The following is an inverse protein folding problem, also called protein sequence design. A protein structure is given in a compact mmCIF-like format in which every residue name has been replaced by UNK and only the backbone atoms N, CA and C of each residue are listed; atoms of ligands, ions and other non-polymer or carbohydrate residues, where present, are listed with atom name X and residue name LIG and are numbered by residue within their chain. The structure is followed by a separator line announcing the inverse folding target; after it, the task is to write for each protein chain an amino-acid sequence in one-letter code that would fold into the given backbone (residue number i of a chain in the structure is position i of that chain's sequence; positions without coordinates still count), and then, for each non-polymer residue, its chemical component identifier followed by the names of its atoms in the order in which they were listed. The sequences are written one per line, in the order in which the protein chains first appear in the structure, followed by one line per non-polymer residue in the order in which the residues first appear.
data_IF_294580006633
#
_entry.id   IF_294580006633
#
_cell.length_a   1.000
_cell.length_b   1.000
_cell.length_c   1.000
_cell.angle_alpha   90.00
_cell.angle_beta   90.00
_cell.angle_gamma   90.00
#
_symmetry.space_group_name_H-M   'P 1'
#
loop_
_entity.id
_entity.type
_entity.pdbx_description
1 polymer ?
#
# COMPACT_ATOMS: atom_id res chain seq x y z
N UNK A 1 -16.86 20.40 -3.55
CA UNK A 1 -17.73 18.97 -2.53
C UNK A 1 -16.61 18.22 -2.05
N UNK A 2 -16.68 18.32 -1.41
CA UNK A 2 -15.97 17.73 -0.37
C UNK A 2 -16.20 16.13 -0.13
N UNK A 3 -15.76 15.63 -1.29
CA UNK A 3 -16.18 13.92 -1.34
C UNK A 3 -15.46 13.28 0.16
N UNK A 4 -16.39 13.11 0.74
CA UNK A 4 -16.14 12.37 2.33
C UNK A 4 -15.75 11.01 2.01
N UNK A 5 -14.78 10.77 1.80
CA UNK A 5 -14.20 9.03 1.41
C UNK A 5 -14.20 8.44 2.87
N UNK A 6 -14.50 7.46 2.86
CA UNK A 6 -15.89 6.35 4.21
C UNK A 6 -13.95 6.11 4.30
N UNK A 7 -13.30 6.42 5.83
CA UNK A 7 -12.25 5.90 5.80
C UNK A 7 -12.21 4.13 6.61
N UNK A 8 -13.08 4.29 5.87
CA UNK A 8 -13.20 2.60 6.08
C UNK A 8 -12.73 1.88 5.07
N UNK A 9 -11.84 0.54 5.07
CA UNK A 9 -11.44 0.12 3.88
C UNK A 9 -12.63 -1.23 3.50
N UNK A 10 -12.64 -1.90 2.84
CA UNK A 10 -13.39 -2.97 2.31
C UNK A 10 -12.82 -4.05 2.43
N UNK A 11 -13.18 -6.20 2.66
CA UNK A 11 -12.16 -6.58 3.66
C UNK A 11 -11.58 -7.27 2.13
N UNK A 12 -11.88 -6.71 0.77
CA UNK A 12 -11.58 -7.06 -0.13
C UNK A 12 -9.93 -6.13 -0.62
N UNK A 13 -10.44 -4.74 -0.37
CA UNK A 13 -9.09 -4.14 -0.46
C UNK A 13 -7.99 -4.50 0.64
N UNK A 14 -7.85 -4.73 2.33
CA UNK A 14 -7.52 -5.20 3.08
C UNK A 14 -6.90 -6.19 2.87
N UNK A 15 -7.66 -7.09 2.01
CA UNK A 15 -6.69 -8.62 1.35
C UNK A 15 -6.01 -8.16 0.41
N UNK A 16 -5.73 -6.75 -0.37
CA UNK A 16 -4.77 -6.49 -1.24
C UNK A 16 -3.60 -5.80 -0.79
N UNK A 17 -3.78 -5.11 0.10
CA UNK A 17 -3.15 -4.58 1.33
C UNK A 17 -2.46 -5.09 2.16
N UNK A 18 -2.72 -6.59 2.84
CA UNK A 18 -1.79 -7.33 3.04
C UNK A 18 -1.36 -8.16 2.22
N UNK A 19 -1.74 -8.56 0.79
CA UNK A 19 -0.45 -9.46 0.06
C UNK A 19 0.33 -8.35 -0.77
N UNK A 20 0.33 -7.03 -1.09
CA UNK A 20 1.28 -5.78 -0.45
C UNK A 20 2.34 -5.63 0.75
N UNK A 21 2.10 -5.80 1.55
CA UNK A 21 2.46 -5.67 2.89
C UNK A 21 3.43 -7.23 2.91
N UNK A 22 2.63 -8.45 2.39
CA UNK A 22 3.53 -9.63 3.04
C UNK A 22 4.76 -9.65 1.33
N UNK A 23 4.46 -9.29 0.53
CA UNK A 23 5.36 -9.22 -1.24
C UNK A 23 6.70 -8.49 -0.19
N UNK A 24 6.39 -6.72 -0.05
CA UNK A 24 7.87 -6.09 0.52
C UNK A 24 8.08 -6.43 1.99
N UNK A 25 7.16 -7.58 2.59
CA UNK A 25 8.30 -8.12 3.70
C UNK A 25 9.26 -9.29 3.71
N UNK A 26 9.24 -9.54 2.46
CA UNK A 26 9.99 -10.63 1.89
C UNK A 26 11.02 -10.11 1.34
N UNK A 27 11.30 -9.08 0.77
CA UNK A 27 12.12 -8.16 0.03
C UNK A 27 13.55 -7.49 1.04
N UNK A 28 14.59 -7.59 1.05
CA UNK A 28 15.44 -6.41 1.52
C UNK A 28 14.95 -4.82 1.96
N UNK A 29 15.56 -4.72 2.53
CA UNK A 29 15.10 -3.21 2.38
C UNK A 29 16.32 -2.16 1.09
N UNK A 30 15.45 -1.33 0.47
CA UNK A 30 16.20 -0.77 -0.31
C UNK A 30 16.72 0.41 0.15
N UNK A 31 17.02 1.39 0.80
CA UNK A 31 16.77 2.70 1.06
C UNK A 31 17.42 2.78 2.45
N UNK A 32 16.84 1.95 3.96
CA UNK A 32 17.85 1.63 4.44
C UNK A 32 18.19 0.42 5.02
N UNK A 33 19.28 0.12 4.99
CA UNK A 33 19.61 -1.25 5.75
C UNK A 33 19.52 -0.81 7.33
N UNK A 34 19.33 -0.38 7.88
CA UNK A 34 18.66 -0.17 9.63
C UNK A 34 17.52 -0.88 9.84
N UNK A 35 16.48 -1.19 8.93
CA UNK A 35 15.31 -1.77 8.80
C UNK A 35 15.17 -3.28 8.58
N UNK A 36 13.99 -4.03 9.08
CA UNK A 36 14.31 -5.80 9.22
C UNK A 36 13.98 -5.85 7.58
N UNK A 37 12.96 -5.11 6.94
CA UNK A 37 12.63 -5.52 5.50
C UNK A 37 12.18 -4.36 4.47
N UNK A 38 11.70 -4.36 3.36
CA UNK A 38 11.53 -3.20 2.25
C UNK A 38 9.85 -2.93 2.74
N UNK A 39 9.45 -3.69 4.07
CA UNK A 39 7.38 -3.03 4.51
C UNK A 39 8.10 -1.70 5.47
N UNK A 40 8.95 -1.98 6.00
CA UNK A 40 9.61 -0.73 7.00
C UNK A 40 9.62 0.60 6.02
N UNK A 41 10.73 -0.12 4.99
CA UNK A 41 10.93 1.06 4.09
C UNK A 41 9.80 2.09 3.43
N UNK A 42 8.63 1.39 3.45
CA UNK A 42 7.73 1.85 2.58
C UNK A 42 6.51 2.85 3.72
N UNK A 43 6.63 2.28 4.99
CA UNK A 43 6.28 2.78 6.60
C UNK A 43 7.29 4.13 6.58
N UNK A 44 8.60 4.27 6.34
CA UNK A 44 9.35 5.05 6.50
C UNK A 44 9.18 6.39 5.45
N UNK A 45 9.15 5.93 4.09
CA UNK A 45 8.65 6.93 3.43
C UNK A 45 7.02 7.66 3.89
N UNK A 46 6.17 6.85 3.68
CA UNK A 46 4.92 7.59 3.97
C UNK A 46 5.17 8.57 5.46
N UNK A 47 6.01 8.11 6.54
CA UNK A 47 5.90 8.74 7.93
C UNK A 47 7.42 10.22 7.52
N UNK A 48 8.01 10.18 6.77
CA UNK A 48 8.96 11.17 6.67
C UNK A 48 10.47 10.67 7.22
N UNK A 49 10.50 9.62 6.86
CA UNK A 49 12.04 8.80 7.59
C UNK A 49 13.35 9.23 6.72
N UNK A 50 13.59 10.67 6.12
CA UNK A 50 14.29 11.22 5.52
C UNK A 50 14.27 11.27 4.13
N UNK A 51 15.87 12.23 3.42
CA UNK A 51 15.83 12.47 2.04
C UNK A 51 16.35 11.22 1.40
N UNK A 52 16.74 9.90 1.79
CA UNK A 52 16.80 8.75 0.78
C UNK A 52 15.37 8.39 0.35
N UNK A 53 14.26 8.71 0.66
CA UNK A 53 13.13 8.09 0.46
C UNK A 53 12.44 8.82 -0.32
N UNK A 54 12.80 9.97 -1.12
CA UNK A 54 12.66 11.10 -1.86
C UNK A 54 13.38 10.23 -3.27
N UNK A 55 14.20 9.95 -3.08
CA UNK A 55 14.83 9.01 -4.48
C UNK A 55 14.32 7.57 -5.04
N UNK A 56 13.62 7.24 -3.88
CA UNK A 56 13.10 5.80 -4.03
C UNK A 56 11.45 5.74 -4.01
N UNK A 57 11.22 7.07 -4.31
CA UNK A 57 9.84 7.61 -4.01
C UNK A 57 8.98 6.65 -5.06
N UNK A 58 9.49 7.20 -6.28
CA UNK A 58 8.90 6.55 -7.67
C UNK A 58 8.95 5.03 -7.95
N UNK A 59 10.20 4.63 -7.68
CA UNK A 59 10.35 3.09 -7.28
C UNK A 59 9.76 2.34 -6.69
N UNK A 60 8.98 2.80 -5.71
CA UNK A 60 7.84 2.36 -4.97
C UNK A 60 6.66 2.56 -5.22
N UNK A 61 6.33 3.52 -5.66
CA UNK A 61 4.76 4.10 -6.27
C UNK A 61 4.57 3.12 -7.25
N UNK A 62 6.22 2.54 -8.23
CA UNK A 62 5.22 1.97 -8.85
C UNK A 62 5.44 0.32 -9.14
N UNK A 63 6.52 -0.18 -7.62
CA UNK A 63 6.33 -1.13 -7.42
C UNK A 63 5.39 -2.12 -6.87
N UNK A 64 4.75 -0.98 -5.87
CA UNK A 64 3.23 -1.28 -5.69
C UNK A 64 2.39 -1.32 -6.35
N UNK A 65 2.12 -0.29 -7.31
CA UNK A 65 1.32 -0.54 -8.68
C UNK A 65 1.39 -1.51 -8.84
N UNK A 66 2.71 -2.35 -9.44
CA UNK A 66 2.60 -3.48 -9.97
C UNK A 66 2.23 -4.63 -9.12
N UNK A 67 2.24 -4.83 -8.05
CA UNK A 67 1.75 -5.93 -6.82
C UNK A 67 0.49 -5.78 -6.99
N UNK A 68 -0.17 -4.57 -6.93
CA UNK A 68 -1.42 -4.55 -6.65
C UNK A 68 -2.37 -5.06 -7.51
N UNK A 69 -1.57 -4.85 -8.88
CA UNK A 69 -2.33 -5.40 -10.17
C UNK A 69 -2.07 -6.70 -10.36
N UNK A 70 -1.22 -7.41 -9.99
CA UNK A 70 -1.26 -8.96 -9.75
C UNK A 70 -1.72 -9.21 -8.99
N UNK A 71 -1.91 -9.03 -7.95
CA UNK A 71 -2.93 -9.67 -6.38
C UNK A 71 -4.19 -9.37 -6.72
N UNK A 72 -4.57 -8.14 -7.54
CA UNK A 72 -6.02 -8.51 -8.37
C UNK A 72 -6.55 -9.07 -9.30
N UNK A 73 -5.62 -9.68 -10.66
CA UNK A 73 -5.69 -10.18 -11.28
C UNK A 73 -5.89 -11.95 -10.72
N UNK A 74 -5.01 -12.33 -9.66
CA UNK A 74 -4.81 -13.64 -9.07
C UNK A 74 -6.49 -13.95 -8.36
N UNK A 75 -7.04 -12.54 -7.62
CA UNK A 75 -8.16 -12.85 -7.34
C UNK A 75 -9.35 -13.51 -7.84
N UNK A 76 -10.56 -14.25 -6.95
CA UNK A 76 -11.50 -14.79 -8.19
C UNK A 76 -12.18 -13.53 -8.86
N UNK A 77 -12.70 -13.91 -9.90
CA UNK A 77 -13.85 -13.47 -10.81
C UNK A 77 -14.46 -12.28 -9.96
N UNK A 78 -15.43 -12.86 -9.01
CA UNK A 78 -16.72 -11.87 -8.24
C UNK A 78 -16.23 -11.03 -7.60
N UNK A 79 -14.55 -11.47 -6.87
CA UNK A 79 -14.21 -10.31 -6.26
C UNK A 79 -13.37 -9.28 -7.40
N UNK A 80 -13.05 -9.60 -7.73
CA UNK A 80 -12.24 -8.78 -8.88
C UNK A 80 -13.74 -7.53 -9.72
N UNK A 81 -14.34 -8.04 -9.80
CA UNK A 81 -15.59 -7.13 -9.97
C UNK A 81 -16.59 -6.10 -9.72
N UNK A 82 -16.40 -6.94 -7.99
CA UNK A 82 -17.21 -6.11 -6.68
C UNK A 82 -15.75 -4.48 -6.81
N UNK A 83 -14.91 -5.14 -6.28
CA UNK A 83 -13.60 -4.04 -6.02
C UNK A 83 -13.85 -3.26 -7.48
N UNK A 84 -13.69 -3.71 -8.26
CA UNK A 84 -13.60 -2.89 -9.72
C UNK A 84 -14.65 -1.98 -9.63
N UNK A 85 -16.12 -2.34 -9.54
CA UNK A 85 -17.20 -1.29 -8.90
C UNK A 85 -17.29 -0.40 -8.27
N UNK A 86 -16.50 -0.95 -6.81
CA UNK A 86 -16.26 0.18 -5.87
C UNK A 86 -15.59 0.83 -6.01
N UNK A 87 -14.49 0.88 -6.41
CA UNK A 87 -13.64 2.03 -7.38
C UNK A 87 -14.03 2.60 -8.41
N UNK A 88 -14.64 2.37 -9.51
CA UNK A 88 -15.33 2.82 -10.40
C UNK A 88 -16.43 3.98 -9.98
N UNK A 89 -17.31 3.34 -8.80
CA UNK A 89 -18.23 4.61 -8.38
C UNK A 89 -17.97 5.70 -7.74
N UNK A 90 -16.37 5.72 -6.78
CA UNK A 90 -15.88 6.10 -5.90
C UNK A 90 -14.68 7.17 -6.56
N UNK A 91 -14.55 7.15 -7.73
CA UNK A 91 -12.75 7.20 -8.40
C UNK A 91 -13.46 8.10 -10.30
N UNK A 92 -14.07 7.06 -11.01
CA UNK A 92 -14.39 7.02 -12.21
C UNK A 92 -14.46 8.83 -12.99
N UNK A 93 -15.27 9.99 -12.01
CA UNK A 93 -15.39 10.91 -12.24
C UNK A 93 -14.16 11.73 -12.66
N UNK A 94 -12.70 10.72 -12.00
CA UNK A 94 -11.34 11.85 -11.71
C UNK A 94 -10.24 11.64 -13.11
N UNK A 95 -11.11 10.48 -14.24
CA UNK A 95 -10.50 10.25 -15.00
C UNK A 95 -11.81 10.19 -16.71
N UNK A 96 -12.65 11.28 -16.50
CA UNK A 96 -13.34 12.31 -17.52
C UNK A 96 -12.53 12.37 -18.29
N UNK A 97 -12.56 11.90 -20.06
CA UNK A 97 -11.71 12.69 -21.04
C UNK A 97 -12.72 13.57 -21.52
N UNK A 98 -12.49 15.01 -21.42
CA UNK A 98 -12.89 16.16 -22.45
C UNK A 98 -12.82 15.97 -23.76
N UNK A 99 -12.16 15.37 -24.11
CA UNK A 99 -11.91 15.42 -25.52
C UNK A 99 -12.66 14.26 -25.88
N UNK A 100 -12.60 13.02 -25.97
CA UNK A 100 -13.57 11.60 -25.89
C UNK A 100 -15.32 11.64 -25.41
N UNK A 101 -15.72 12.79 -24.63
CA UNK A 101 -16.62 12.66 -23.99
C UNK A 101 -16.82 11.63 -23.31
N UNK A 102 -15.52 10.87 -22.79
CA UNK A 102 -15.79 9.29 -22.30
C UNK A 102 -15.20 9.07 -20.65
N UNK A 103 -15.64 8.65 -19.84
CA UNK A 103 -14.88 8.18 -18.89
C UNK A 103 -13.97 7.05 -19.29
N UNK A 104 -12.81 6.63 -18.98
CA UNK A 104 -11.74 5.75 -19.24
C UNK A 104 -11.44 5.08 -18.03
N UNK A 105 -11.50 4.13 -17.23
CA UNK A 105 -11.40 3.73 -16.57
C UNK A 105 -10.73 2.20 -16.26
N UNK A 106 -8.96 2.04 -16.42
CA UNK A 106 -8.17 1.15 -16.99
C UNK A 106 -8.07 0.51 -15.71
N UNK A 107 -7.23 -0.85 -15.74
CA UNK A 107 -6.97 -1.47 -15.09
C UNK A 107 -5.56 -0.40 -14.08
N UNK A 108 -5.02 0.27 -14.94
CA UNK A 108 -3.66 0.97 -14.48
C UNK A 108 -4.25 1.96 -13.74
N UNK A 109 -5.61 2.52 -13.59
CA UNK A 109 -6.44 3.85 -12.83
C UNK A 109 -6.52 2.93 -11.96
N UNK A 110 -7.11 1.80 -11.68
CA UNK A 110 -7.81 0.94 -10.75
C UNK A 110 -6.20 0.87 -9.79
N UNK A 111 -5.25 0.30 -10.54
CA UNK A 111 -3.59 0.81 -9.28
C UNK A 111 -3.37 1.95 -9.05
N UNK A 112 -3.12 2.83 -9.36
CA UNK A 112 -2.97 4.00 -8.76
C UNK A 112 -3.93 4.33 -7.65
N UNK A 113 -5.36 4.12 -7.94
CA UNK A 113 -6.67 4.25 -6.78
C UNK A 113 -6.05 3.29 -5.53
N UNK A 114 -5.82 2.05 -6.12
CA UNK A 114 -5.30 0.82 -4.69
C UNK A 114 -4.21 1.32 -3.97
N UNK A 115 -3.49 2.16 -4.77
CA UNK A 115 -1.99 2.07 -4.31
C UNK A 115 -2.41 3.33 -3.05
N UNK A 116 -3.10 4.36 -4.23
CA UNK A 116 -3.11 5.82 -2.67
C UNK A 116 -3.97 5.16 -1.17
N UNK A 117 -5.07 4.62 -1.72
CA UNK A 117 -5.52 3.96 -0.17
C UNK A 117 -4.62 3.20 0.27
N UNK A 118 -3.55 2.35 -0.42
CA UNK A 118 -2.47 1.48 0.32
C UNK A 118 -2.05 2.41 1.15
N UNK A 119 -1.94 3.42 0.96
CA UNK A 119 -0.92 4.63 1.48
C UNK A 119 -1.38 4.98 2.61
N UNK A 120 -2.80 5.57 2.61
CA UNK A 120 -4.01 5.24 3.86
C UNK A 120 -3.63 4.65 4.83
N UNK A 121 -3.68 3.23 4.57
CA UNK A 121 -3.91 2.17 5.22
C UNK A 121 -2.95 2.35 6.10
N UNK A 122 -1.65 2.04 5.42
CA UNK A 122 -0.37 2.45 6.19
C UNK A 122 -0.32 3.82 7.34
N UNK A 123 -0.57 4.90 6.59
CA UNK A 123 -0.41 5.59 7.68
C UNK A 123 -1.40 5.49 8.94
N UNK A 124 -2.74 4.67 8.71
CA UNK A 124 -3.56 4.21 9.59
C UNK A 124 -3.11 3.83 10.47
N UNK A 125 -2.43 2.38 10.17
CA UNK A 125 -2.38 1.37 10.92
C UNK A 125 -0.54 0.98 10.97
N UNK A 126 0.47 1.55 11.30
CA UNK A 126 1.93 1.60 11.40
C UNK A 126 2.28 3.32 11.63
N UNK A 127 3.26 3.09 11.94
CA UNK A 127 4.20 4.26 12.57
C UNK A 127 5.54 4.10 12.39
N UNK A 128 6.19 5.05 12.57
CA UNK A 128 7.88 5.24 12.90
C UNK A 128 8.04 4.63 13.68
N UNK A 129 7.37 4.35 15.18
CA UNK A 129 8.27 3.93 16.41
C UNK A 129 8.00 2.00 16.00
N UNK A 130 6.89 1.53 14.82
CA UNK A 130 6.86 0.17 15.02
C UNK A 130 8.22 -0.10 14.08
N UNK A 131 8.85 0.67 13.86
CA UNK A 131 10.02 0.39 13.27
C UNK A 131 11.30 0.07 14.48
N UNK A 132 10.87 0.64 15.40
CA UNK A 132 11.75 1.00 16.31
C UNK A 132 11.93 -0.69 17.37
N UNK A 133 10.40 -0.64 17.65
CA UNK A 133 10.47 -1.95 18.89
C UNK A 133 10.22 -2.95 18.21
N UNK A 134 11.54 -3.72 17.05
CA UNK A 134 11.68 -4.93 16.79
C UNK A 134 12.91 -5.11 17.64
N UNK A 135 13.71 -4.61 18.57
CA UNK A 135 14.85 -4.29 18.98
C UNK A 135 14.86 -4.47 20.65
N UNK A 136 13.49 -5.36 21.22
CA UNK A 136 13.78 -5.27 22.77
C UNK A 136 13.18 -6.86 23.02
N UNK A 137 13.55 -7.66 22.46
CA UNK A 137 14.19 -9.40 22.57
C UNK A 137 15.45 -8.86 23.73
N UNK A 138 14.96 -8.32 24.75
CA UNK A 138 16.06 -8.81 26.08
C UNK A 138 16.25 -10.44 26.04
N UNK A 139 17.16 -10.59 25.87
CA UNK A 139 17.42 -12.09 26.41
C UNK A 139 17.82 -12.24 28.14
N UNK A 140 16.89 -12.61 28.57
CA UNK A 140 16.83 -12.80 29.84
C UNK A 140 16.98 -14.18 30.27
N UNK A 141 18.08 -14.88 29.53
CA UNK A 141 18.91 -15.99 30.27
C UNK A 141 18.80 -15.89 31.72
N UNK A 142 17.92 -16.22 32.75
CA UNK A 142 17.67 -16.35 33.75
C UNK A 142 17.93 -18.10 33.71
N UNK A 143 19.03 -18.18 34.19
CA UNK A 143 19.69 -19.83 34.92
C UNK A 143 18.59 -20.03 36.09
N UNK A 144 17.86 -21.27 36.11
CA UNK A 144 17.02 -21.54 36.93
C UNK A 144 18.11 -22.83 37.59
N UNK A 145 18.88 -22.25 38.82
CA UNK A 145 19.21 -23.36 39.36
C UNK A 145 18.23 -23.77 40.57
#
# INVERSE_FOLDING_TARGET
MDTYFSPSYSELEVKIFKGIKSYFEKLPPFASSDYENGFYDIVAQYESGGEDYTFVADYYKELIASVAVDIFNSMPTDEQMEIRRFYEINFLEQYYDSDSETYEYTVNNLAIEISGRFRGWVEDHFTLEDLFNGTDNNDDDEEID
#
